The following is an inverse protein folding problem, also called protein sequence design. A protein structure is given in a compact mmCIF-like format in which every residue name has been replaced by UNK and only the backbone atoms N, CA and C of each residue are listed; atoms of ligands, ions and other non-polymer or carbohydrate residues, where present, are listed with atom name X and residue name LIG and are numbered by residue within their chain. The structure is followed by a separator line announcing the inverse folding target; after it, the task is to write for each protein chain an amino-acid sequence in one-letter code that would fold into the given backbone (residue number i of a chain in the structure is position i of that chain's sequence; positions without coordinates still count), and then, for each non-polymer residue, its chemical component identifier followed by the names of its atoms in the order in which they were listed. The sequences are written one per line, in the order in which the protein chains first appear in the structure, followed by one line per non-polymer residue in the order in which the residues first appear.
data_IF_879788817221
#
_entry.id   IF_879788817221
#
_cell.length_a   1.000
_cell.length_b   1.000
_cell.length_c   1.000
_cell.angle_alpha   90.00
_cell.angle_beta   90.00
_cell.angle_gamma   90.00
#
_symmetry.space_group_name_H-M   'P 1'
#
loop_
_entity.id
_entity.type
_entity.pdbx_description
1 polymer ?
#
# COMPACT_ATOMS: atom_id res chain seq x y z
N UNK A 1 0.79 -20.34 24.20
CA UNK A 1 1.39 -20.51 23.08
C UNK A 1 1.02 -21.47 22.68
N UNK A 2 -0.38 -21.70 22.82
CA UNK A 2 -1.44 -22.39 21.84
C UNK A 2 -1.97 -21.95 20.25
N UNK A 3 -2.26 -20.81 20.52
CA UNK A 3 -2.63 -19.96 19.65
C UNK A 3 -1.73 -19.62 18.30
N UNK A 4 -0.79 -20.46 18.31
CA UNK A 4 0.34 -20.20 16.58
C UNK A 4 0.36 -21.76 15.63
N UNK A 5 -0.65 -22.46 16.56
CA UNK A 5 -0.05 -23.49 15.90
C UNK A 5 -1.49 -23.91 14.14
N UNK A 6 -2.26 -23.11 14.39
CA UNK A 6 -3.71 -23.12 13.36
C UNK A 6 -3.41 -22.84 11.73
N UNK A 7 -2.66 -22.34 11.53
CA UNK A 7 -2.53 -21.68 9.77
C UNK A 7 -1.31 -22.39 9.60
N UNK A 8 -0.08 -22.22 9.84
CA UNK A 8 1.21 -22.94 9.49
C UNK A 8 1.38 -23.78 9.72
N UNK A 9 1.48 -24.56 10.28
CA UNK A 9 1.12 -26.50 10.09
C UNK A 9 0.41 -27.07 9.23
N UNK A 10 -0.78 -26.76 8.62
CA UNK A 10 -1.62 -27.15 7.73
C UNK A 10 -1.22 -26.78 6.65
N UNK A 11 -0.30 -26.15 6.29
CA UNK A 11 0.15 -25.55 4.91
C UNK A 11 1.65 -25.34 5.34
N UNK A 12 2.50 -25.88 4.61
CA UNK A 12 4.05 -25.62 4.69
C UNK A 12 5.00 -25.54 3.40
N UNK A 13 5.68 -24.49 3.66
CA UNK A 13 6.42 -24.97 2.08
C UNK A 13 7.63 -25.40 2.14
N UNK A 14 7.59 -26.38 0.97
CA UNK A 14 9.01 -26.89 0.98
C UNK A 14 9.79 -26.62 -0.42
N UNK A 15 10.79 -26.72 0.17
CA UNK A 15 11.85 -26.27 -1.55
C UNK A 15 12.50 -28.10 -1.80
N UNK A 16 12.18 -28.19 -3.14
CA UNK A 16 12.61 -28.85 -4.02
C UNK A 16 14.07 -28.52 -4.24
N UNK A 17 14.82 -30.09 -4.50
CA UNK A 17 16.37 -30.34 -4.95
C UNK A 17 16.50 -29.24 -6.04
N UNK A 18 15.39 -28.94 -6.89
CA UNK A 18 15.03 -28.41 -8.04
C UNK A 18 15.20 -26.37 -7.90
N UNK A 19 14.66 -25.91 -6.47
CA UNK A 19 14.61 -24.94 -6.48
C UNK A 19 13.48 -23.60 -6.02
N UNK A 20 12.55 -25.00 -6.60
CA UNK A 20 11.00 -24.83 -6.67
C UNK A 20 10.25 -25.15 -5.55
N UNK A 21 9.37 -24.07 -4.99
CA UNK A 21 8.88 -24.25 -3.70
C UNK A 21 7.53 -24.80 -3.96
N UNK A 22 6.95 -25.65 -3.45
CA UNK A 22 5.52 -26.46 -3.55
C UNK A 22 5.08 -26.15 -2.29
N UNK A 23 3.62 -25.65 -2.22
CA UNK A 23 2.82 -25.69 -0.65
C UNK A 23 2.27 -27.14 -0.83
N UNK A 24 2.30 -27.41 0.59
CA UNK A 24 2.02 -28.65 0.66
C UNK A 24 1.06 -28.66 2.35
N UNK A 25 -0.10 -29.08 1.89
CA UNK A 25 -1.21 -28.88 3.15
C UNK A 25 -1.29 -30.39 3.77
N UNK A 26 -1.55 -30.58 4.68
CA UNK A 26 -1.87 -31.71 5.53
C UNK A 26 -3.33 -32.49 5.35
N UNK A 27 -3.31 -33.79 5.58
CA UNK A 27 -4.32 -34.16 5.67
C UNK A 27 -4.75 -34.69 7.38
N UNK A 28 -5.50 -34.23 7.26
CA UNK A 28 -6.30 -34.10 8.93
C UNK A 28 -6.07 -35.36 9.70
N UNK A 29 -6.86 -36.62 8.97
CA UNK A 29 -7.33 -37.62 8.86
C UNK A 29 -5.76 -38.56 9.07
N UNK A 30 -4.91 -38.23 8.28
CA UNK A 30 -3.92 -39.38 8.16
C UNK A 30 -2.49 -38.55 9.06
N UNK A 31 -2.40 -36.94 9.08
CA UNK A 31 -1.34 -36.10 9.45
C UNK A 31 -0.27 -36.20 8.48
N UNK A 32 -0.67 -36.50 7.44
CA UNK A 32 0.70 -37.12 6.07
C UNK A 32 0.18 -35.94 5.24
N UNK A 33 1.37 -35.25 4.18
CA UNK A 33 1.70 -34.04 3.91
C UNK A 33 1.61 -34.10 2.73
N UNK A 34 0.68 -33.15 1.63
CA UNK A 34 0.33 -33.84 0.02
C UNK A 34 0.70 -32.36 -0.42
N UNK A 35 0.95 -32.49 -1.69
CA UNK A 35 1.40 -31.03 -2.47
C UNK A 35 -0.16 -30.71 -2.79
N UNK A 36 -0.17 -28.99 -1.88
CA UNK A 36 -1.47 -28.49 -2.00
C UNK A 36 -2.10 -28.06 -3.62
N UNK A 37 -3.74 -28.65 -3.99
CA UNK A 37 -4.26 -28.39 -4.95
C UNK A 37 -5.18 -26.81 -4.97
N UNK A 38 -4.62 -25.79 -5.83
CA UNK A 38 -5.63 -24.45 -5.71
C UNK A 38 -6.92 -25.13 -6.51
N UNK A 39 -7.50 -25.30 -5.54
CA UNK A 39 -9.45 -25.36 -5.49
C UNK A 39 -9.93 -24.09 -6.39
N UNK A 40 -10.92 -24.91 -7.93
CA UNK A 40 -11.13 -23.49 -8.48
C UNK A 40 -12.64 -23.49 -8.20
N UNK A 41 -12.90 -22.89 -7.83
CA UNK A 41 -14.61 -22.59 -6.91
C UNK A 41 -15.66 -21.94 -8.77
N UNK A 42 -14.96 -21.64 -9.73
CA UNK A 42 -15.30 -20.79 -10.78
C UNK A 42 -16.19 -18.90 -10.45
N UNK A 43 -15.48 -19.11 -9.71
CA UNK A 43 -16.12 -17.57 -8.80
C UNK A 43 -15.26 -16.33 -9.57
N UNK A 44 -13.98 -16.42 -9.93
CA UNK A 44 -13.28 -15.65 -10.21
C UNK A 44 -12.54 -14.93 -8.88
N UNK A 45 -11.88 -13.82 -9.11
CA UNK A 45 -10.87 -13.18 -7.96
C UNK A 45 -11.63 -12.64 -6.73
N UNK A 46 -12.81 -12.36 -7.11
CA UNK A 46 -13.86 -12.11 -5.70
C UNK A 46 -14.95 -13.42 -5.68
N UNK A 47 -14.67 -13.69 -4.24
CA UNK A 47 -15.93 -14.05 -3.56
C UNK A 47 -17.00 -14.05 -3.39
N UNK A 48 -18.25 -14.55 -3.77
CA UNK A 48 -18.98 -13.94 -3.77
C UNK A 48 -20.03 -14.74 -2.63
N UNK A 49 -19.75 -14.33 -1.45
CA UNK A 49 -20.37 -15.06 -0.19
C UNK A 49 -22.37 -15.80 -0.44
N UNK A 50 -22.63 -15.03 -1.19
CA UNK A 50 -24.14 -15.53 -1.40
C UNK A 50 -23.93 -16.63 -2.15
N UNK A 51 -23.33 -16.86 -3.44
CA UNK A 51 -22.84 -17.13 -4.05
C UNK A 51 -22.49 -18.70 -3.51
N UNK A 52 -21.64 -18.19 -2.98
CA UNK A 52 -20.74 -19.70 -2.60
C UNK A 52 -21.75 -20.19 -1.10
N UNK A 53 -22.59 -19.85 -0.29
CA UNK A 53 -23.35 -20.23 0.47
C UNK A 53 -24.51 -21.54 -0.02
N UNK A 54 -24.80 -20.81 -1.25
CA UNK A 54 -25.96 -21.52 -1.76
C UNK A 54 -25.38 -22.16 -3.05
N UNK A 55 -24.38 -23.27 -2.50
CA UNK A 55 -23.88 -24.48 -3.61
C UNK A 55 -24.01 -25.51 -2.76
N UNK A 56 -24.61 -26.53 -3.64
CA UNK A 56 -24.80 -27.77 -3.16
C UNK A 56 -24.06 -28.75 -2.92
N UNK A 57 -22.72 -28.41 -2.94
CA UNK A 57 -21.42 -28.89 -3.20
C UNK A 57 -20.59 -29.27 -1.84
N UNK A 58 -19.63 -30.17 -0.96
CA UNK A 58 -18.86 -29.53 0.15
C UNK A 58 -18.12 -28.60 0.78
N UNK A 59 -18.20 -27.72 -0.58
CA UNK A 59 -17.32 -26.36 -0.38
C UNK A 59 -18.64 -25.30 0.32
N UNK A 60 -19.49 -25.38 -0.38
CA UNK A 60 -20.73 -24.31 -0.48
C UNK A 60 -21.22 -24.77 1.19
N UNK A 61 -21.05 -26.39 1.48
CA UNK A 61 -22.22 -26.78 2.94
C UNK A 61 -20.67 -26.52 4.01
N UNK A 62 -19.75 -26.34 3.65
CA UNK A 62 -18.35 -25.95 4.60
C UNK A 62 -18.81 -24.62 5.27
N UNK A 63 -18.75 -23.58 3.94
CA UNK A 63 -18.81 -22.48 4.09
C UNK A 63 -20.11 -21.83 4.56
N UNK A 64 -21.00 -22.60 4.17
CA UNK A 64 -22.35 -22.09 5.01
C UNK A 64 -22.65 -22.51 6.81
N UNK A 65 -21.64 -23.59 6.89
CA UNK A 65 -21.76 -24.01 8.43
C UNK A 65 -20.42 -23.05 9.22
N UNK A 66 -19.33 -22.54 8.50
CA UNK A 66 -18.90 -21.33 9.46
C UNK A 66 -19.19 -20.45 9.30
N UNK A 67 -20.11 -20.06 8.66
CA UNK A 67 -20.06 -18.21 8.45
C UNK A 67 -21.73 -18.24 9.48
N UNK A 68 -22.53 -19.10 9.07
CA UNK A 68 -23.50 -19.71 10.08
C UNK A 68 -22.83 -19.24 11.67
N UNK A 69 -21.92 -20.15 11.58
CA UNK A 69 -21.67 -20.27 13.04
C UNK A 69 -20.55 -18.56 13.92
N UNK A 70 -19.86 -18.09 12.71
CA UNK A 70 -19.56 -17.11 13.28
C UNK A 70 -20.35 -15.83 13.40
N UNK A 71 -21.37 -15.83 12.62
CA UNK A 71 -22.71 -14.83 12.67
C UNK A 71 -23.34 -14.63 13.95
N UNK A 72 -23.51 -16.27 14.01
CA UNK A 72 -24.32 -16.63 15.61
C UNK A 72 -23.14 -16.02 16.40
N UNK A 73 -22.20 -16.54 16.54
CA UNK A 73 -21.70 -16.49 17.72
C UNK A 73 -21.16 -14.81 17.74
N UNK A 74 -21.42 -14.02 16.95
CA UNK A 74 -20.88 -12.44 17.05
C UNK A 74 -22.09 -11.98 17.65
N UNK A 75 -23.68 -12.43 17.29
CA UNK A 75 -24.43 -12.12 17.65
C UNK A 75 -24.79 -11.95 19.34
N UNK A 76 -24.64 -13.58 19.17
CA UNK A 76 -24.51 -13.73 20.93
C UNK A 76 -23.76 -13.22 21.84
N UNK A 77 -22.97 -12.49 21.47
CA UNK A 77 -21.78 -11.34 22.06
C UNK A 77 -22.10 -10.35 22.44
N UNK A 78 -23.40 -9.82 21.70
CA UNK A 78 -24.57 -8.77 21.64
C UNK A 78 -25.43 -8.97 22.95
N UNK A 79 -25.44 -8.12 24.28
CA UNK A 79 -24.86 -6.53 24.50
C UNK A 79 -23.40 -6.76 25.03
N UNK A 80 -23.14 -8.07 25.76
CA UNK A 80 -22.11 -8.15 26.90
C UNK A 80 -20.74 -7.69 26.23
N UNK A 81 -19.85 -7.88 24.98
CA UNK A 81 -18.92 -7.44 24.74
C UNK A 81 -18.88 -6.04 23.86
N UNK A 82 -20.34 -5.90 23.42
CA UNK A 82 -20.23 -4.47 23.07
C UNK A 82 -22.31 -4.49 22.37
N UNK A 83 -22.97 -3.37 22.91
CA UNK A 83 -24.18 -3.17 22.32
C UNK A 83 -24.40 -3.19 21.36
N UNK A 84 -23.36 -2.59 20.26
CA UNK A 84 -23.67 -2.10 18.89
C UNK A 84 -22.70 -3.32 18.24
N UNK A 85 -23.38 -4.08 16.89
CA UNK A 85 -22.96 -4.88 16.17
C UNK A 85 -21.68 -4.31 15.59
N UNK A 86 -21.67 -3.32 15.03
CA UNK A 86 -20.56 -2.48 14.13
C UNK A 86 -18.99 -2.69 14.94
N UNK A 87 -19.71 -2.39 16.48
CA UNK A 87 -18.13 -2.19 16.77
C UNK A 87 -17.36 -4.23 17.19
N UNK A 88 -18.03 -4.98 16.92
CA UNK A 88 -18.00 -6.17 16.53
C UNK A 88 -17.23 -6.34 15.16
N UNK A 89 -17.87 -6.00 14.07
CA UNK A 89 -17.18 -5.98 12.80
C UNK A 89 -16.27 -5.21 12.67
N UNK A 90 -15.62 -3.84 13.40
CA UNK A 90 -14.53 -2.83 12.84
C UNK A 90 -13.30 -3.64 14.20
N UNK A 91 -13.96 -4.44 15.08
CA UNK A 91 -12.77 -5.33 16.11
C UNK A 91 -12.50 -6.17 14.99
N UNK A 92 -13.17 -6.87 14.07
CA UNK A 92 -12.47 -8.12 13.29
C UNK A 92 -11.79 -7.50 12.40
N UNK A 93 -12.39 -6.19 11.44
CA UNK A 93 -11.78 -5.60 10.84
C UNK A 93 -10.47 -5.17 10.98
N UNK A 94 -10.42 -4.39 12.03
CA UNK A 94 -8.64 -3.81 12.44
C UNK A 94 -7.97 -4.35 13.31
N UNK A 95 -8.39 -5.36 13.78
CA UNK A 95 -7.97 -6.15 14.84
C UNK A 95 -7.19 -7.88 14.16
N UNK A 96 -7.98 -8.52 12.82
CA UNK A 96 -8.10 -9.28 12.01
C UNK A 96 -7.47 -9.07 11.15
N UNK A 97 -7.64 -8.14 10.17
CA UNK A 97 -7.90 -7.77 9.04
C UNK A 97 -8.63 -8.23 8.05
N UNK A 98 -9.66 -8.29 8.77
CA UNK A 98 -11.03 -9.20 7.75
C UNK A 98 -11.32 -7.97 6.98
N UNK A 99 -11.77 -8.48 5.54
CA UNK A 99 -12.25 -7.73 4.40
C UNK A 99 -13.48 -7.02 5.05
N UNK A 100 -14.19 -7.98 5.30
CA UNK A 100 -15.84 -8.34 5.73
C UNK A 100 -15.97 -8.50 6.86
N UNK A 101 -17.26 -7.81 7.88
CA UNK A 101 -17.05 -8.40 9.20
C UNK A 101 -18.46 -9.37 9.26
N UNK A 102 -18.20 -10.06 10.30
CA UNK A 102 -19.86 -11.09 10.49
C UNK A 102 -21.35 -10.17 10.25
N UNK A 103 -21.44 -8.90 10.83
CA UNK A 103 -22.63 -8.33 10.29
C UNK A 103 -22.97 -7.41 8.71
N UNK A 104 -21.65 -7.36 8.67
CA UNK A 104 -21.71 -6.80 6.33
C UNK A 104 -22.22 -8.45 5.95
N UNK A 105 -21.67 -9.67 6.62
CA UNK A 105 -21.85 -10.48 5.84
C UNK A 105 -23.58 -11.25 5.87
N UNK A 106 -23.83 -10.80 7.39
CA UNK A 106 -25.40 -10.76 7.28
C UNK A 106 -25.65 -9.99 6.59
N UNK A 107 -25.74 -8.97 5.91
CA UNK A 107 -26.27 -8.34 5.07
C UNK A 107 -26.05 -8.90 3.32
N UNK A 108 -24.68 -9.67 3.38
CA UNK A 108 -24.95 -9.80 2.08
C UNK A 108 -25.82 -11.30 1.77
N UNK A 109 -26.15 -11.89 2.54
CA UNK A 109 -26.97 -13.39 2.58
C UNK A 109 -28.88 -13.15 2.28
N UNK A 110 -29.28 -14.00 2.67
CA UNK A 110 -31.02 -13.94 3.01
C UNK A 110 -31.00 -13.66 4.30
N UNK A 111 -31.33 -11.95 4.75
CA UNK A 111 -30.88 -11.83 5.81
C UNK A 111 -32.78 -12.77 6.84
N UNK A 112 -33.47 -12.29 6.27
CA UNK A 112 -34.64 -12.44 6.73
C UNK A 112 -34.88 -14.17 7.10
N UNK A 113 -34.42 -14.87 6.34
CA UNK A 113 -34.72 -16.45 6.23
C UNK A 113 -33.58 -16.93 7.46
N UNK A 114 -32.70 -16.41 7.69
CA UNK A 114 -31.26 -16.26 8.45
C UNK A 114 -31.99 -15.97 9.95
N UNK A 115 -32.37 -14.72 9.91
CA UNK A 115 -32.64 -13.97 11.49
C UNK A 115 -33.60 -14.90 11.93
N UNK A 116 -34.79 -15.41 11.02
CA UNK A 116 -36.20 -16.40 11.40
C UNK A 116 -35.98 -18.00 11.76
N UNK A 117 -34.56 -18.12 11.35
CA UNK A 117 -33.93 -20.08 11.59
C UNK A 117 -33.05 -19.19 13.10
N UNK A 118 -32.83 -18.34 13.76
CA UNK A 118 -32.08 -18.08 14.56
C UNK A 118 -32.42 -17.20 15.78
N UNK A 119 -33.16 -17.16 15.99
CA UNK A 119 -34.28 -16.79 16.78
C UNK A 119 -34.23 -17.14 18.35
N UNK A 120 -33.36 -17.92 18.51
CA UNK A 120 -32.76 -18.26 19.79
C UNK A 120 -31.66 -17.73 20.44
N UNK A 121 -30.96 -16.92 19.69
CA UNK A 121 -30.60 -15.65 20.21
C UNK A 121 -30.88 -14.54 19.99
N UNK A 122 -30.47 -13.52 20.88
CA UNK A 122 -31.86 -12.79 21.80
C UNK A 122 -31.76 -11.17 20.79
N UNK A 123 -30.30 -11.00 20.10
CA UNK A 123 -30.43 -10.25 19.08
C UNK A 123 -31.31 -10.30 17.67
N UNK A 124 -30.93 -11.46 17.41
CA UNK A 124 -31.63 -11.64 16.27
C UNK A 124 -33.19 -11.68 16.64
N UNK A 125 -34.18 -12.11 17.61
CA UNK A 125 -35.18 -12.18 18.19
C UNK A 125 -35.70 -10.37 18.27
N UNK A 126 -34.78 -9.84 18.58
CA UNK A 126 -35.13 -8.19 19.01
C UNK A 126 -35.49 -7.14 17.18
N UNK A 127 -34.64 -7.99 16.64
CA UNK A 127 -34.62 -7.76 15.27
C UNK A 127 -36.18 -7.90 14.30
N UNK A 128 -36.93 -9.03 14.97
CA UNK A 128 -38.12 -8.77 14.10
C UNK A 128 -37.74 -9.97 12.55
N UNK A 129 -36.98 -9.81 11.80
CA UNK A 129 -36.83 -10.39 10.77
C UNK A 129 -36.61 -9.53 9.96
N UNK A 130 -36.04 -8.00 10.44
CA UNK A 130 -35.48 -6.72 9.67
C UNK A 130 -34.17 -6.39 10.08
N UNK A 131 -32.61 -6.66 9.33
CA UNK A 131 -31.98 -5.90 9.65
C UNK A 131 -31.22 -5.43 8.55
N UNK A 132 -30.80 -4.11 8.64
CA UNK A 132 -30.44 -2.99 7.39
C UNK A 132 -28.91 -3.12 8.34
N UNK A 133 -27.52 -3.58 7.45
CA UNK A 133 -26.16 -3.26 7.72
C UNK A 133 -25.92 -1.23 7.58
N UNK A 134 -26.22 -1.04 8.69
CA UNK A 134 -25.57 0.73 8.82
C UNK A 134 -24.21 0.50 8.90
N UNK A 135 -23.31 0.72 7.87
CA UNK A 135 -21.96 0.88 7.80
C UNK A 135 -21.79 2.02 8.44
N UNK A 136 -20.77 2.61 9.44
CA UNK A 136 -20.54 3.54 10.77
C UNK A 136 -20.29 4.20 9.75
N UNK A 137 -20.63 5.65 8.98
CA UNK A 137 -20.01 6.56 8.86
C UNK A 137 -18.72 6.65 9.14
N UNK A 138 -17.51 7.00 8.06
CA UNK A 138 -16.02 6.55 8.92
C UNK A 138 -15.80 6.73 10.48
N UNK A 139 -15.36 6.06 10.48
CA UNK A 139 -15.27 5.94 12.33
C UNK A 139 -15.21 6.56 13.06
N UNK A 140 -15.30 8.15 12.80
CA UNK A 140 -14.82 9.49 13.92
C UNK A 140 -15.44 10.15 13.06
N UNK A 141 -16.07 10.62 12.15
CA UNK A 141 -15.79 11.79 11.47
C UNK A 141 -16.50 11.79 10.19
N UNK A 142 -17.13 12.47 9.50
CA UNK A 142 -17.77 12.77 8.33
C UNK A 142 -16.65 13.48 7.57
N UNK A 143 -15.67 13.41 8.14
CA UNK A 143 -14.20 13.63 7.37
C UNK A 143 -13.14 12.51 7.22
N UNK A 144 -13.78 11.23 7.11
CA UNK A 144 -12.55 10.36 6.81
C UNK A 144 -12.85 10.37 4.98
N UNK A 145 -11.84 10.58 4.42
CA UNK A 145 -11.60 10.95 2.83
C UNK A 145 -11.04 9.94 2.58
N UNK A 146 -11.73 8.83 1.89
CA UNK A 146 -10.37 7.65 1.53
C UNK A 146 -10.56 8.25 -0.63
N UNK A 147 -9.60 7.84 -1.19
CA UNK A 147 -9.99 8.46 -2.45
C UNK A 147 -11.23 7.49 -3.06
N UNK A 148 -11.95 6.50 -2.53
CA UNK A 148 -13.11 6.26 -3.01
C UNK A 148 -14.54 6.89 -2.36
N UNK A 149 -14.09 7.53 -1.42
CA UNK A 149 -15.59 8.13 -0.84
C UNK A 149 -15.36 9.55 -1.10
N UNK A 150 -14.03 9.87 -1.57
CA UNK A 150 -14.23 11.09 -2.22
C UNK A 150 -14.50 11.29 -4.21
N UNK A 151 -15.92 11.69 -4.36
CA UNK A 151 -16.19 12.32 -5.26
C UNK A 151 -15.12 13.00 -6.45
N UNK A 152 -14.16 12.80 -6.40
CA UNK A 152 -13.05 13.08 -7.22
C UNK A 152 -13.35 13.30 -8.62
N UNK A 153 -13.65 14.03 -9.29
CA UNK A 153 -13.52 13.69 -11.10
C UNK A 153 -12.49 12.95 -11.68
N UNK A 154 -12.04 11.75 -12.30
CA UNK A 154 -11.37 11.42 -13.00
C UNK A 154 -11.11 12.15 -14.61
N UNK A 155 -9.74 12.93 -14.31
CA UNK A 155 -9.41 13.72 -15.48
C UNK A 155 -7.93 13.27 -16.56
N UNK A 156 -7.48 12.06 -15.81
CA UNK A 156 -6.62 11.63 -16.93
C UNK A 156 -6.50 9.65 -16.27
N UNK A 157 -6.64 9.10 -16.85
CA UNK A 157 -6.96 7.63 -16.51
C UNK A 157 -5.72 6.87 -18.17
N UNK A 158 -5.02 6.34 -17.64
CA UNK A 158 -4.27 4.88 -18.26
C UNK A 158 -4.48 3.72 -17.53
N UNK A 159 -3.45 2.55 -18.23
CA UNK A 159 -3.86 1.34 -17.76
C UNK A 159 -2.83 1.27 -16.22
N UNK A 160 -1.77 2.21 -16.06
CA UNK A 160 -0.96 2.46 -14.63
C UNK A 160 -1.47 3.28 -13.47
N UNK A 161 -1.94 4.10 -13.82
CA UNK A 161 -2.36 5.42 -13.08
C UNK A 161 -3.91 6.04 -13.28
N UNK A 162 -4.01 6.99 -12.24
CA UNK A 162 -5.63 7.76 -12.97
C UNK A 162 -4.73 9.51 -12.24
N UNK A 163 -5.37 10.56 -13.05
CA UNK A 163 -5.20 11.27 -11.90
C UNK A 163 -6.73 11.93 -11.98
N UNK A 164 -6.89 12.54 -10.57
CA UNK A 164 -8.09 12.69 -10.34
C UNK A 164 -8.13 14.19 -9.50
N UNK A 165 -9.21 15.12 -10.45
CA UNK A 165 -9.24 16.35 -9.87
C UNK A 165 -10.18 16.86 -8.74
N UNK A 166 -10.15 17.18 -7.71
CA UNK A 166 -10.52 18.59 -6.29
C UNK A 166 -10.55 20.18 -7.04
N UNK A 167 -11.32 20.84 -6.29
CA UNK A 167 -11.15 22.13 -6.66
C UNK A 167 -9.75 23.01 -6.49
N UNK A 168 -8.98 22.62 -5.46
CA UNK A 168 -7.88 23.41 -5.53
C UNK A 168 -6.45 22.30 -5.69
N UNK A 169 -6.73 21.23 -5.56
CA UNK A 169 -5.70 19.98 -5.66
C UNK A 169 -5.79 19.22 -6.48
N UNK A 170 -5.21 18.23 -6.65
CA UNK A 170 -5.29 17.12 -7.51
C UNK A 170 -4.39 15.52 -6.94
N UNK A 171 -4.59 14.68 -7.39
CA UNK A 171 -4.99 13.36 -6.71
C UNK A 171 -4.00 12.43 -8.19
N UNK A 172 -2.81 11.32 -7.61
CA UNK A 172 -2.19 10.57 -8.61
C UNK A 172 -2.30 9.52 -7.68
N UNK A 173 -3.02 8.40 -8.69
CA UNK A 173 -2.96 6.77 -7.75
C UNK A 173 -2.66 6.25 -9.14
N UNK A 174 -1.76 5.32 -8.33
CA UNK A 174 -1.30 4.13 -9.19
C UNK A 174 -2.43 2.87 -9.28
N UNK A 175 -2.33 2.58 -10.31
CA UNK A 175 -3.06 1.08 -10.18
C UNK A 175 -2.51 -0.40 -10.76
N UNK A 176 -1.09 -0.37 -11.15
CA UNK A 176 -0.94 -1.72 -11.17
C UNK A 176 -1.00 -2.90 -10.49
N UNK A 177 -0.70 -3.67 -10.33
CA UNK A 177 -0.21 -4.81 -9.33
C UNK A 177 0.89 -4.55 -8.06
N UNK A 178 0.55 -3.97 -7.22
CA UNK A 178 1.63 -3.84 -6.14
C UNK A 178 1.95 -2.36 -6.00
N UNK A 179 1.26 -1.34 -7.22
CA UNK A 179 1.76 -0.20 -7.84
C UNK A 179 3.29 -0.37 -8.21
N UNK A 180 3.49 -1.52 -9.20
CA UNK A 180 4.73 -0.85 -9.66
C UNK A 180 5.00 0.08 -10.46
N UNK A 181 5.71 0.82 -11.23
CA UNK A 181 6.26 1.61 -11.79
C UNK A 181 6.42 1.06 -13.31
N UNK A 182 5.83 1.81 -14.11
CA UNK A 182 6.15 1.83 -15.01
C UNK A 182 6.13 3.28 -16.46
N UNK A 183 6.17 3.01 -17.91
CA UNK A 183 6.20 4.38 -18.45
C UNK A 183 5.22 4.99 -18.59
N UNK A 184 4.00 4.46 -18.14
CA UNK A 184 2.41 4.59 -18.00
C UNK A 184 2.18 5.67 -16.46
N UNK A 185 2.56 4.88 -15.56
CA UNK A 185 2.77 5.34 -14.72
C UNK A 185 3.49 6.80 -14.10
N UNK A 186 4.73 7.05 -14.98
CA UNK A 186 5.56 7.79 -14.88
C UNK A 186 4.97 8.86 -15.98
N UNK A 187 4.20 8.76 -16.86
CA UNK A 187 3.35 9.66 -17.81
C UNK A 187 2.14 10.05 -16.62
N UNK A 188 1.51 9.87 -15.89
CA UNK A 188 0.92 10.58 -15.39
C UNK A 188 1.03 11.33 -14.12
N UNK A 189 2.64 11.13 -13.46
CA UNK A 189 3.31 12.05 -12.52
C UNK A 189 3.45 13.08 -13.40
N UNK A 190 4.05 12.78 -14.77
CA UNK A 190 4.33 13.97 -15.24
C UNK A 190 3.35 15.06 -15.92
N UNK A 191 2.21 14.32 -16.04
CA UNK A 191 0.84 15.17 -16.58
C UNK A 191 0.63 16.03 -15.40
N UNK A 192 0.66 15.37 -14.39
CA UNK A 192 0.17 15.88 -12.97
C UNK A 192 1.04 16.85 -12.87
N UNK A 193 2.26 17.09 -13.21
CA UNK A 193 3.53 18.20 -12.93
C UNK A 193 2.81 19.26 -13.66
N UNK A 194 3.00 18.90 -14.92
CA UNK A 194 2.28 20.15 -15.73
C UNK A 194 1.04 20.78 -15.56
N UNK A 195 0.55 19.89 -15.23
CA UNK A 195 -1.11 20.51 -14.85
C UNK A 195 -1.24 22.13 -13.62
N UNK A 196 -0.45 22.30 -13.26
CA UNK A 196 0.25 23.83 -12.54
C UNK A 196 -0.89 23.29 -11.36
N UNK A 197 -1.46 22.58 -10.93
CA UNK A 197 -1.89 22.07 -9.46
C UNK A 197 -1.44 21.12 -8.41
N UNK A 198 -1.20 21.93 -6.98
CA UNK A 198 -0.97 21.33 -6.08
C UNK A 198 -1.40 19.55 -6.00
N UNK A 199 -0.24 18.85 -5.89
CA UNK A 199 -0.38 17.51 -6.36
C UNK A 199 -0.34 16.21 -4.88
N UNK A 200 -1.44 15.20 -4.26
CA UNK A 200 -0.88 14.44 -3.71
C UNK A 200 -0.82 13.06 -4.31
N UNK A 201 0.76 12.34 -4.02
CA UNK A 201 0.22 11.07 -4.73
C UNK A 201 -0.07 10.37 -3.57
N UNK A 202 -0.82 9.24 -3.80
CA UNK A 202 -1.87 8.56 -2.52
C UNK A 202 -2.38 7.43 -3.49
N UNK A 203 -2.22 6.21 -2.70
CA UNK A 203 -3.26 5.23 -3.02
C UNK A 203 -4.03 4.27 -2.01
N UNK A 204 -5.24 4.22 -2.52
CA UNK A 204 -6.14 3.05 -1.24
C UNK A 204 -5.62 1.81 -1.40
N UNK A 205 -4.63 1.17 -2.37
CA UNK A 205 -3.97 -0.17 -2.20
C UNK A 205 -3.13 -0.62 -0.55
N UNK A 206 -2.56 -1.34 -0.62
CA UNK A 206 -1.89 -1.78 0.75
C UNK A 206 -0.65 -1.40 0.60
N UNK A 207 -0.14 -0.80 -0.87
CA UNK A 207 1.74 -0.42 -0.78
C UNK A 207 1.12 0.56 -2.02
N UNK A 208 2.35 1.61 -1.30
CA UNK A 208 2.30 3.07 -2.31
C UNK A 208 3.04 2.36 -3.61
N UNK A 209 4.31 1.46 -3.67
CA UNK A 209 4.74 1.37 -5.11
C UNK A 209 5.47 0.36 -4.77
N UNK A 210 5.73 -0.86 -4.86
CA UNK A 210 6.84 -1.98 -5.10
C UNK A 210 7.99 -1.48 -5.94
N UNK A 211 8.23 -0.59 -6.66
CA UNK A 211 9.50 0.02 -7.81
C UNK A 211 8.85 -0.24 -8.68
N UNK A 212 9.71 -0.04 -9.26
CA UNK A 212 10.02 -0.53 -10.99
C UNK A 212 9.13 -1.21 -11.45
N UNK A 213 8.70 -1.85 -12.42
CA UNK A 213 8.18 -2.96 -13.39
C UNK A 213 9.38 -3.61 -13.89
N UNK A 214 10.12 -4.84 -12.99
CA UNK A 214 11.60 -5.42 -13.73
C UNK A 214 10.79 -6.58 -14.65
N UNK A 215 10.15 -7.25 -14.82
CA UNK A 215 9.64 -7.63 -16.10
C UNK A 215 9.57 -7.08 -17.26
N UNK A 216 9.15 -5.58 -17.33
CA UNK A 216 8.87 -4.90 -18.25
C UNK A 216 10.38 -4.57 -18.73
N UNK A 217 11.25 -4.10 -17.72
CA UNK A 217 12.64 -3.81 -18.44
C UNK A 217 13.41 -5.21 -18.34
N UNK A 218 13.28 -6.43 -17.68
CA UNK A 218 13.62 -7.95 -18.16
C UNK A 218 13.56 -8.29 -19.51
N UNK A 219 12.21 -7.95 -20.22
CA UNK A 219 11.52 -8.37 -21.41
C UNK A 219 12.39 -7.29 -22.48
N UNK A 220 12.89 -6.17 -22.39
CA UNK A 220 13.70 -5.22 -23.06
C UNK A 220 15.48 -5.96 -23.31
N UNK A 221 15.55 -6.47 -22.27
CA UNK A 221 17.28 -7.14 -21.84
C UNK A 221 17.08 -8.10 -22.76
N UNK A 222 16.16 -9.19 -22.74
CA UNK A 222 16.00 -10.11 -23.22
C UNK A 222 15.98 -10.35 -24.62
N UNK A 223 15.57 -9.43 -25.51
CA UNK A 223 15.61 -8.76 -27.08
C UNK A 223 16.71 -7.89 -27.61
N UNK A 224 17.72 -7.66 -26.59
CA UNK A 224 18.99 -6.55 -26.36
C UNK A 224 18.28 -5.21 -26.75
N UNK A 225 17.21 -4.60 -26.67
CA UNK A 225 16.79 -3.45 -26.75
C UNK A 225 17.04 -2.24 -25.60
N UNK A 226 18.67 -2.22 -25.38
CA UNK A 226 19.06 -1.63 -24.53
C UNK A 226 19.01 0.12 -24.35
N UNK A 227 18.32 0.74 -25.72
CA UNK A 227 18.31 2.00 -26.29
C UNK A 227 16.61 1.95 -25.58
N UNK A 228 15.60 1.23 -25.63
CA UNK A 228 14.41 1.59 -24.54
C UNK A 228 14.83 1.45 -23.17
N UNK A 229 15.65 0.54 -22.56
CA UNK A 229 16.21 0.32 -21.06
C UNK A 229 16.66 1.97 -20.69
N UNK A 230 17.49 2.63 -21.67
CA UNK A 230 17.72 3.67 -21.31
C UNK A 230 16.98 5.10 -21.60
N UNK A 231 15.64 4.55 -22.74
CA UNK A 231 15.17 5.76 -22.75
C UNK A 231 13.94 5.79 -21.44
N UNK A 232 13.36 5.11 -21.01
CA UNK A 232 12.79 4.18 -19.87
C UNK A 232 13.60 4.68 -18.59
N UNK A 233 14.81 4.93 -18.52
CA UNK A 233 15.89 5.49 -17.35
C UNK A 233 15.19 7.11 -17.53
N UNK A 234 15.70 7.44 -18.84
CA UNK A 234 15.92 8.84 -18.80
C UNK A 234 14.70 9.66 -18.60
N UNK A 235 13.10 8.88 -19.22
CA UNK A 235 12.13 9.34 -18.96
C UNK A 235 11.81 9.80 -17.21
N UNK A 236 12.19 8.66 -16.65
CA UNK A 236 12.30 8.01 -15.44
C UNK A 236 12.42 9.11 -14.70
N UNK A 237 13.79 9.60 -15.02
CA UNK A 237 14.60 10.66 -14.11
C UNK A 237 14.29 11.99 -14.46
N UNK A 238 13.97 12.69 -15.52
CA UNK A 238 13.37 13.51 -16.27
C UNK A 238 11.65 13.94 -15.38
N UNK A 239 10.89 12.57 -15.19
CA UNK A 239 9.86 12.82 -14.68
C UNK A 239 9.86 13.16 -13.20
N UNK A 240 10.67 12.76 -12.35
CA UNK A 240 11.39 12.90 -10.94
C UNK A 240 11.33 14.10 -10.99
N UNK A 241 12.37 14.58 -11.81
CA UNK A 241 13.01 16.02 -11.74
C UNK A 241 11.46 17.52 -11.98
N UNK A 242 11.01 16.85 -12.85
CA UNK A 242 9.73 18.00 -12.84
C UNK A 242 8.94 17.45 -11.62
N UNK A 243 8.61 16.47 -10.82
CA UNK A 243 7.86 16.71 -9.86
C UNK A 243 8.79 17.72 -8.79
N UNK A 244 10.09 17.26 -8.83
CA UNK A 244 11.04 18.66 -7.87
C UNK A 244 10.80 19.90 -7.98
N UNK A 245 10.74 20.00 -8.85
CA UNK A 245 10.89 21.79 -9.48
C UNK A 245 9.51 21.81 -9.84
N UNK A 246 8.45 21.68 -9.83
CA UNK A 246 7.16 21.87 -10.03
C UNK A 246 6.80 23.24 -9.19
N UNK A 247 6.02 24.01 -10.16
CA UNK A 247 5.79 25.51 -9.70
C UNK A 247 4.39 24.85 -8.55
N UNK A 248 3.80 23.99 -8.30
CA UNK A 248 2.82 23.62 -7.48
C UNK A 248 3.31 22.78 -6.18
N UNK A 249 3.43 22.51 -5.40
CA UNK A 249 4.25 21.52 -4.24
C UNK A 249 3.48 20.19 -4.79
N UNK A 250 4.17 19.06 -4.43
CA UNK A 250 3.81 17.88 -4.23
C UNK A 250 3.84 16.99 -3.01
N UNK A 251 2.93 16.71 -2.17
CA UNK A 251 2.99 15.36 -1.75
C UNK A 251 3.12 14.08 -1.80
N UNK A 252 3.66 13.36 -1.37
CA UNK A 252 3.96 12.10 -1.48
C UNK A 252 3.02 11.58 0.26
N UNK A 253 2.26 10.54 -0.33
CA UNK A 253 1.40 9.78 1.07
C UNK A 253 1.88 8.24 0.70
N UNK A 254 2.87 7.92 1.81
CA UNK A 254 3.02 6.22 1.36
C UNK A 254 2.45 5.68 2.54
N UNK A 255 1.98 4.39 2.03
CA UNK A 255 1.74 3.51 3.34
C UNK A 255 2.16 1.94 2.80
N UNK A 256 2.53 0.77 3.52
CA UNK A 256 3.14 -0.70 2.66
C UNK A 256 4.25 0.21 2.24
N UNK A 257 4.91 -0.88 1.26
CA UNK A 257 5.89 -0.51 0.75
C UNK A 257 5.75 0.89 0.01
N UNK A 258 7.39 1.33 -0.33
CA UNK A 258 7.81 2.33 -1.09
C UNK A 258 9.14 2.30 -1.29
N UNK A 259 9.39 1.10 -1.83
CA UNK A 259 11.02 1.36 -2.52
C UNK A 259 11.20 1.32 -3.35
N UNK A 260 12.27 1.19 -3.76
CA UNK A 260 13.34 1.46 -5.10
C UNK A 260 12.62 2.69 -5.64
N UNK A 261 12.27 2.30 -7.28
CA UNK A 261 11.93 3.70 -8.26
C UNK A 261 10.34 3.99 -7.32
N UNK A 262 9.65 3.56 -6.16
CA UNK A 262 8.60 3.70 -5.22
C UNK A 262 8.90 5.29 -4.61
N UNK A 263 10.76 4.71 -4.08
CA UNK A 263 10.62 6.04 -3.19
C UNK A 263 11.52 6.91 -3.75
N UNK A 264 12.06 6.31 -5.09
CA UNK A 264 12.46 7.57 -5.88
C UNK A 264 11.43 8.61 -6.18
N UNK A 265 10.32 8.49 -6.05
CA UNK A 265 9.28 9.24 -6.12
C UNK A 265 9.38 9.92 -4.71
N UNK A 266 8.88 9.12 -3.76
CA UNK A 266 8.92 9.93 -2.39
C UNK A 266 10.14 10.83 -2.19
N UNK A 267 10.98 10.44 -2.47
CA UNK A 267 12.12 11.28 -2.34
C UNK A 267 11.94 13.10 -3.25
N UNK A 268 11.41 12.77 -4.26
CA UNK A 268 11.49 14.21 -5.33
C UNK A 268 10.38 14.84 -4.55
N UNK A 269 8.94 14.30 -4.12
CA UNK A 269 8.12 15.24 -3.45
C UNK A 269 8.43 16.19 -2.27
N UNK A 270 7.63 17.75 -2.40
CA UNK A 270 8.42 18.26 -1.44
C UNK A 270 8.28 18.14 0.21
N UNK A 271 7.17 17.10 0.29
CA UNK A 271 6.78 16.61 1.67
C UNK A 271 6.05 15.20 1.76
N UNK A 272 6.62 14.07 2.90
CA UNK A 272 5.84 13.14 2.73
C UNK A 272 4.92 13.28 3.99
N UNK A 273 3.83 12.47 3.75
CA UNK A 273 2.89 12.05 5.12
C UNK A 273 2.42 10.50 5.00
N UNK A 274 3.29 9.72 5.46
CA UNK A 274 3.83 8.30 5.79
C UNK A 274 2.54 8.09 6.82
N UNK A 275 1.92 6.78 6.50
CA UNK A 275 1.48 5.86 7.29
C UNK A 275 2.38 5.01 8.36
N UNK A 276 1.66 4.57 9.40
CA UNK A 276 3.32 4.37 10.25
C UNK A 276 3.78 2.75 9.61
N UNK A 277 3.48 2.37 8.97
CA UNK A 277 3.48 0.97 8.43
C UNK A 277 4.39 1.01 7.19
N UNK A 278 4.48 2.47 6.78
CA UNK A 278 5.71 2.36 5.56
C UNK A 278 6.96 1.62 6.03
N UNK A 279 7.54 0.93 4.71
CA UNK A 279 8.75 0.58 4.29
C UNK A 279 9.23 1.53 3.21
N UNK A 280 10.39 1.88 3.81
CA UNK A 280 11.47 2.86 2.54
C UNK A 280 12.73 2.69 2.68
N UNK A 281 13.19 2.36 1.26
CA UNK A 281 14.60 2.43 0.80
C UNK A 281 14.77 2.24 -0.41
N UNK A 282 15.90 2.51 -1.07
CA UNK A 282 16.46 1.89 -2.35
C UNK A 282 17.39 0.68 -2.32
N UNK A 283 16.58 -0.76 -2.71
CA UNK A 283 17.05 -1.80 -2.54
C UNK A 283 17.32 -2.07 -3.89
N UNK A 284 17.20 -1.56 -4.96
CA UNK A 284 17.76 -2.00 -6.30
C UNK A 284 19.38 -3.11 -6.49
N UNK A 285 19.61 -2.48 -4.96
CA UNK A 285 21.56 -3.92 -5.05
C UNK A 285 20.90 -4.90 -4.88
N UNK A 286 20.24 -5.34 -4.42
CA UNK A 286 19.44 -6.88 -4.24
C UNK A 286 19.23 -7.57 -5.52
N UNK A 287 18.66 -6.60 -6.56
CA UNK A 287 18.57 -7.27 -8.33
C UNK A 287 19.76 -6.99 -8.80
N UNK A 288 21.06 -6.53 -8.55
CA UNK A 288 22.13 -6.52 -9.14
C UNK A 288 21.86 -4.81 -10.03
N UNK A 289 21.04 -4.29 -9.68
CA UNK A 289 21.08 -2.91 -9.83
C UNK A 289 21.12 -1.16 -9.60
N UNK A 290 21.26 -0.29 -9.73
CA UNK A 290 21.54 0.76 -8.98
C UNK A 290 19.78 2.09 -8.78
N UNK A 291 20.00 2.57 -7.91
CA UNK A 291 18.77 3.24 -7.96
C UNK A 291 18.87 4.49 -9.36
N UNK A 292 18.62 3.99 -10.16
CA UNK A 292 18.70 5.03 -11.31
C UNK A 292 17.41 6.56 -11.72
N UNK A 293 16.64 6.54 -10.72
CA UNK A 293 15.58 7.63 -11.39
C UNK A 293 15.77 8.99 -10.86
N UNK A 294 17.33 8.87 -9.72
CA UNK A 294 17.54 10.02 -8.92
C UNK A 294 17.60 9.73 -7.38
N UNK A 295 17.63 8.62 -7.18
CA UNK A 295 17.56 8.04 -5.65
C UNK A 295 19.03 8.54 -4.80
N UNK A 296 20.17 8.13 -5.64
CA UNK A 296 21.43 7.92 -5.11
C UNK A 296 21.25 9.68 -5.02
N UNK A 297 21.25 10.98 -6.11
CA UNK A 297 21.51 12.29 -5.66
C UNK A 297 20.77 12.41 -4.50
N UNK A 298 19.09 12.36 -4.47
CA UNK A 298 18.47 13.16 -3.70
C UNK A 298 19.09 12.48 -2.29
N UNK A 299 19.44 10.92 -2.04
CA UNK A 299 20.17 10.64 -1.03
C UNK A 299 21.76 11.28 -0.05
N UNK A 300 22.29 11.96 -1.57
CA UNK A 300 23.45 12.45 -1.24
C UNK A 300 23.19 13.94 -0.54
N UNK A 301 22.26 14.25 -1.30
CA UNK A 301 22.01 15.73 -1.06
C UNK A 301 21.34 16.15 0.34
N UNK A 302 20.61 15.07 1.07
CA UNK A 302 19.79 14.85 2.17
C UNK A 302 21.18 14.68 3.25
N UNK A 303 21.88 13.74 2.90
CA UNK A 303 23.22 13.63 3.91
C UNK A 303 24.10 15.03 3.57
N UNK A 304 24.58 15.52 2.92
CA UNK A 304 25.13 16.66 2.80
C UNK A 304 24.43 17.93 3.51
N UNK A 305 22.85 17.92 4.02
CA UNK A 305 22.44 19.02 4.54
C UNK A 305 22.87 18.65 6.05
N UNK A 306 23.33 17.53 6.59
CA UNK A 306 23.59 17.32 8.06
C UNK A 306 24.47 17.34 8.61
N UNK A 307 24.46 18.18 9.54
CA UNK A 307 25.64 18.82 10.67
C UNK A 307 27.05 17.90 9.66
N UNK A 308 26.95 16.43 9.97
CA UNK A 308 27.95 15.90 9.79
C UNK A 308 28.63 16.31 8.47
N UNK A 309 27.42 16.11 7.54
CA UNK A 309 27.88 15.61 6.17
C UNK A 309 28.54 17.33 5.21
N UNK A 310 27.64 18.25 6.01
CA UNK A 310 28.49 19.66 5.85
C UNK A 310 30.04 19.81 6.74
N UNK A 311 30.40 18.99 7.37
CA UNK A 311 31.60 19.19 8.25
C UNK A 311 32.69 17.96 7.16
N UNK A 312 32.17 17.64 6.65
CA UNK A 312 32.34 16.15 5.53
C UNK A 312 31.77 15.73 4.80
N UNK A 313 32.26 15.57 3.44
CA UNK A 313 31.05 15.17 2.75
C UNK A 313 31.57 13.95 2.23
N UNK A 314 33.02 13.10 2.55
CA UNK A 314 33.21 12.21 2.54
C UNK A 314 32.57 11.26 3.08
N UNK A 315 32.25 11.44 4.72
CA UNK A 315 31.01 11.01 5.50
C UNK A 315 29.36 10.90 5.05
N UNK A 316 29.21 11.91 4.28
CA UNK A 316 27.76 11.57 3.65
C UNK A 316 27.74 11.10 2.46
N UNK A 317 28.97 10.44 1.81
CA UNK A 317 28.94 9.76 0.48
C UNK A 317 28.98 8.59 0.99
N UNK A 318 29.85 8.22 1.90
CA UNK A 318 29.85 6.88 2.72
C UNK A 318 28.28 6.21 2.90
N UNK A 319 27.54 7.12 3.60
CA UNK A 319 26.57 6.71 4.48
C UNK A 319 25.61 6.26 3.46
N UNK A 320 25.52 7.21 2.28
CA UNK A 320 24.43 7.10 0.96
C UNK A 320 25.09 5.49 0.41
N UNK A 321 26.41 4.98 0.09
CA UNK A 321 27.07 3.73 -0.57
C UNK A 321 26.43 2.80 0.61
N UNK A 322 26.46 3.08 1.72
CA UNK A 322 26.44 1.53 2.85
C UNK A 322 24.70 1.77 2.79
N UNK A 323 23.66 2.60 2.81
CA UNK A 323 22.08 2.30 2.76
C UNK A 323 21.79 1.88 1.21
N UNK A 324 22.29 2.05 0.60
CA UNK A 324 21.86 1.81 -0.81
C UNK A 324 22.62 0.59 -0.90
N UNK A 325 23.92 0.67 -1.11
CA UNK A 325 24.57 -0.73 -1.29
C UNK A 325 24.32 -2.57 -0.61
N UNK A 326 24.19 -1.70 0.43
CA UNK A 326 22.92 -2.93 1.65
C UNK A 326 21.81 -2.99 1.42
N UNK A 327 20.79 -2.09 0.77
CA UNK A 327 19.97 -1.94 0.36
C UNK A 327 18.76 -2.11 1.67
N UNK A 328 19.64 -1.05 2.67
CA UNK A 328 19.04 -0.64 4.04
C UNK A 328 17.25 0.06 3.93
N UNK A 329 16.23 -0.65 4.58
CA UNK A 329 14.87 -0.03 4.73
C UNK A 329 14.70 0.00 5.58
N UNK A 330 13.95 1.14 5.98
CA UNK A 330 13.18 2.18 7.27
C UNK A 330 12.11 1.18 7.12
N UNK A 331 11.43 0.37 7.88
CA UNK A 331 10.07 -0.33 8.25
C UNK A 331 9.06 0.79 9.61
N UNK A 332 9.37 1.69 9.57
CA UNK A 332 8.70 2.70 10.48
C UNK A 332 9.44 4.08 10.25
N UNK A 333 8.41 5.16 9.86
CA UNK A 333 8.89 6.82 10.39
C UNK A 333 10.02 6.89 11.50
N UNK A 334 9.89 6.58 12.24
CA UNK A 334 11.39 6.16 13.13
C UNK A 334 12.71 6.37 13.13
N UNK A 335 12.40 5.02 12.22
CA UNK A 335 13.91 4.24 11.71
C UNK A 335 13.81 4.88 10.02
N UNK A 336 13.03 5.73 9.91
CA UNK A 336 13.35 6.42 8.47
C UNK A 336 14.31 7.90 8.56
N UNK A 337 13.93 8.35 10.12
CA UNK A 337 14.41 9.81 10.26
C UNK A 337 16.09 9.25 10.34
N UNK A 338 16.48 9.06 10.94
CA UNK A 338 18.12 8.77 11.22
C UNK A 338 19.06 8.14 9.95
N UNK A 339 18.01 7.47 8.90
CA UNK A 339 18.76 7.50 7.65
C UNK A 339 18.09 8.40 6.57
N UNK A 340 18.09 10.01 6.97
CA UNK A 340 17.54 10.52 6.12
C UNK A 340 16.66 10.50 4.57
N UNK A 341 15.73 9.18 4.93
CA UNK A 341 14.81 8.57 4.07
C UNK A 341 13.21 9.67 4.65
N UNK A 342 13.24 10.20 5.98
CA UNK A 342 12.31 10.92 6.19
C UNK A 342 13.03 12.09 6.90
N UNK A 343 12.22 12.99 6.61
CA UNK A 343 13.05 14.50 7.05
C UNK A 343 11.95 14.99 8.36
N UNK A 344 12.33 16.03 9.17
CA UNK A 344 11.54 16.53 10.53
C UNK A 344 10.29 17.31 10.01
N UNK A 345 10.60 17.83 8.69
CA UNK A 345 9.23 18.56 8.17
C UNK A 345 8.07 17.27 7.68
N UNK A 346 8.16 16.25 7.70
CA UNK A 346 7.71 15.16 6.92
C UNK A 346 6.39 15.13 8.15
N UNK A 347 5.27 14.55 7.75
CA UNK A 347 4.33 14.05 8.71
C UNK A 347 4.29 12.65 9.08
N UNK A 348 3.85 12.34 10.36
CA UNK A 348 3.35 10.82 10.41
C UNK A 348 1.76 10.75 10.90
N UNK A 349 1.04 9.78 9.89
CA UNK A 349 -0.06 9.16 10.69
C UNK A 349 -0.15 7.42 10.96
N UNK A 350 -1.08 7.56 12.23
CA UNK A 350 -1.14 6.35 12.30
C UNK A 350 -2.23 5.51 12.36
N UNK A 351 -3.58 6.33 11.64
CA UNK A 351 -4.88 6.14 11.57
C UNK A 351 -4.72 6.33 9.45
N UNK A 352 -4.45 5.27 9.18
CA UNK A 352 -4.48 5.42 7.63
C UNK A 352 -5.67 6.15 6.60
N UNK A 353 -6.72 5.97 7.46
CA UNK A 353 -8.16 6.93 6.89
C UNK A 353 -7.93 8.58 7.26
N UNK A 354 -7.16 8.41 8.17
CA UNK A 354 -6.86 10.03 8.07
C UNK A 354 -5.43 10.44 6.82
N UNK A 355 -4.87 9.60 6.29
CA UNK A 355 -3.51 10.04 5.85
C UNK A 355 -3.99 10.92 4.60
N UNK A 356 -5.10 11.04 3.89
CA UNK A 356 -5.34 11.81 2.93
C UNK A 356 -5.59 13.26 3.34
N UNK A 357 -6.80 13.10 4.73
CA UNK A 357 -7.25 14.20 4.88
C UNK A 357 -5.39 15.26 5.86
N UNK A 358 -5.27 14.76 6.12
CA UNK A 358 -4.03 14.87 6.75
C UNK A 358 -3.06 15.77 5.60
N UNK A 359 -2.91 14.94 4.60
CA UNK A 359 -1.82 15.19 3.47
C UNK A 359 -3.08 17.03 2.55
N UNK A 360 -4.28 16.98 2.92
CA UNK A 360 -5.04 17.98 2.32
C UNK A 360 -4.84 19.45 3.41
N UNK A 361 -4.91 18.86 4.86
CA UNK A 361 -4.44 20.15 5.56
C UNK A 361 -3.02 20.40 5.57
N UNK A 362 -2.30 19.69 5.09
CA UNK A 362 -0.61 19.97 4.72
C UNK A 362 -0.49 21.25 4.03
N UNK A 363 -1.34 20.76 2.40
CA UNK A 363 -1.27 21.16 1.58
C UNK A 363 -1.57 22.91 1.38
N UNK A 364 -2.84 22.91 1.90
CA UNK A 364 -3.37 23.90 2.61
C UNK A 364 -2.72 25.07 3.52
N UNK A 365 -2.01 24.60 4.14
CA UNK A 365 -1.50 25.40 4.97
C UNK A 365 0.48 25.99 3.98
N UNK A 366 0.61 25.07 3.30
CA UNK A 366 2.19 25.38 2.13
C UNK A 366 1.72 26.24 1.09
N UNK A 367 0.36 26.14 0.50
CA UNK A 367 -0.17 26.71 -0.93
C UNK A 367 0.37 27.87 -0.73
N UNK A 368 -0.10 29.02 0.31
CA UNK A 368 0.28 29.94 0.19
C UNK A 368 1.51 31.00 0.18
N UNK A 369 2.42 30.07 0.52
CA UNK A 369 3.63 30.38 0.31
C UNK A 369 4.82 29.38 0.09
N UNK A 370 4.52 28.41 -0.77
CA UNK A 370 5.39 27.66 -1.66
C UNK A 370 6.25 28.34 -2.38
N UNK A 371 7.45 27.86 -2.17
CA UNK A 371 8.51 28.32 -2.99
C UNK A 371 9.24 27.35 -3.51
N UNK A 372 9.64 26.73 -4.90
CA UNK A 372 10.02 25.60 -5.51
C UNK A 372 11.44 25.61 -5.01
N UNK A 373 11.84 24.47 -4.76
CA UNK A 373 13.43 24.19 -4.60
C UNK A 373 14.34 24.44 -5.47
N UNK A 374 15.59 25.25 -5.32
CA UNK A 374 16.31 25.25 -5.99
C UNK A 374 17.33 24.12 -6.62
N UNK A 375 17.98 24.01 -7.39
CA UNK A 375 18.48 23.09 -7.78
C UNK A 375 20.26 23.06 -6.88
N UNK A 376 20.32 21.66 -6.51
CA UNK A 376 21.20 21.90 -5.25
C UNK A 376 22.75 21.44 -6.25
N UNK A 377 23.71 22.35 -5.68
CA UNK A 377 25.02 22.32 -6.41
C UNK A 377 26.01 21.53 -5.62
N UNK A 378 26.40 20.48 -6.10
CA UNK A 378 27.21 19.29 -5.47
C UNK A 378 28.52 19.78 -5.55
N UNK A 379 29.14 19.91 -4.39
CA UNK A 379 30.87 19.90 -4.55
C UNK A 379 31.46 18.90 -3.92
N UNK A 380 31.78 18.15 -5.35
CA UNK A 380 32.83 16.57 -4.99
C UNK A 380 33.97 16.36 -5.43
N UNK A 381 34.37 15.85 -4.54
CA UNK A 381 35.98 15.51 -4.12
C UNK A 381 36.75 15.00 -5.24
N UNK A 382 36.35 15.48 -6.47
CA UNK A 382 36.96 15.37 -8.05
C UNK A 382 37.88 14.16 -8.23
N UNK A 383 39.28 14.00 -8.39
CA UNK A 383 40.31 12.99 -8.89
C UNK A 383 40.15 12.31 -7.45
N UNK A 384 40.14 12.80 -6.35
CA UNK A 384 40.46 12.09 -5.05
C UNK A 384 39.33 10.86 -4.52
N UNK A 385 37.97 11.19 -5.43
CA UNK A 385 37.21 10.04 -5.17
C UNK A 385 37.38 9.05 -6.04
N UNK A 386 38.02 9.01 -7.58
CA UNK A 386 38.25 8.18 -8.21
C UNK A 386 39.15 6.85 -8.31
N UNK A 387 39.84 7.16 -7.08
CA UNK A 387 40.65 5.62 -6.56
C UNK A 387 40.31 5.17 -5.61
#
# INVERSE_FOLDING_TARGET
RLSLVGSEMCIRDRNKSDGKKILEAINLETGEYHPSQKINLGMGDKIDINKLIQRKDKYGEYAKSILTKVIRYAAYLIPDVSSKYIDIDDALRLGFNWTVGPFEMLSNIDTKNFIDQNTDINFFKDLKGVFEFNKRPGYLDSSIDNLRSLNLQKTFENPSANIKNASSYQVVEFTTKANALDTDSMLALKEAAQNNKSTIVINDAMQFSAGVNLNYVMEFAKNNEWSKIEKFIIDFQQTCKTIKYADKPFIAAPSGLAIGGGFEVVLHCDYNVAHTNVVLGLVESLVGLIPAGGGCKEMLWRWLQTPEGKENSEHASMKVFDLIGYAITATSPNEALPNQFFLEKDKVVINRDRQLSTAIDLLNNIEGGYEKPSQPKFNLGGSAVRD
#
